data_IF_303602025927
#
_entry.id   IF_303602025927
#
_cell.length_a   1.000
_cell.length_b   1.000
_cell.length_c   1.000
_cell.angle_alpha   90.00
_cell.angle_beta   90.00
_cell.angle_gamma   90.00
#
_symmetry.space_group_name_H-M   'P 1'
#
loop_
_entity.id
_entity.type
_entity.pdbx_description
1 polymer ?
#
# COMPACT_ATOMS: atom_id res chain seq x y z
N UNK A 1 -6.29 -30.79 0.65
CA UNK A 1 -5.96 -29.35 -0.23
C UNK A 1 -7.22 -28.40 0.48
N UNK A 2 -6.42 -27.14 0.71
CA UNK A 2 -7.42 -26.41 1.22
C UNK A 2 -7.58 -25.15 0.37
N UNK A 3 -8.73 -24.29 0.17
CA UNK A 3 -8.60 -23.33 -0.58
C UNK A 3 -9.45 -21.92 0.54
N UNK A 4 -8.64 -20.91 0.24
CA UNK A 4 -9.19 -19.82 0.68
C UNK A 4 -9.51 -18.81 0.02
N UNK A 5 -10.92 -17.89 -0.34
CA UNK A 5 -11.67 -17.31 -0.81
C UNK A 5 -11.98 -16.33 -0.24
N UNK A 6 -11.85 -15.02 -0.74
CA UNK A 6 -12.35 -13.61 -0.23
C UNK A 6 -12.20 -12.30 -1.76
N UNK A 7 -12.62 -11.34 -0.92
CA UNK A 7 -12.89 -10.43 -2.02
C UNK A 7 -12.12 -8.90 -1.39
N UNK A 8 -11.31 -8.58 -1.99
CA UNK A 8 -10.18 -7.31 -2.25
C UNK A 8 -11.34 -5.75 -1.68
N UNK A 9 -12.22 -6.03 -2.39
CA UNK A 9 -13.30 -4.93 -2.57
C UNK A 9 -14.90 -4.81 -1.08
N UNK A 10 -14.52 -5.92 -0.68
CA UNK A 10 -15.65 -6.19 0.79
C UNK A 10 -14.97 -6.53 1.67
N UNK A 11 -16.52 -6.14 2.75
CA UNK A 11 -15.76 -6.53 3.94
C UNK A 11 -14.59 -5.46 4.83
N UNK A 12 -14.72 -4.36 4.29
CA UNK A 12 -13.56 -3.09 4.76
C UNK A 12 -13.46 -3.07 6.25
N UNK A 13 -12.54 -3.08 6.64
CA UNK A 13 -12.20 -2.91 8.24
C UNK A 13 -12.37 -0.85 8.43
N UNK A 14 -12.91 -0.89 9.43
CA UNK A 14 -13.07 0.97 9.84
C UNK A 14 -11.47 1.11 9.80
N UNK A 15 -11.01 2.11 9.07
CA UNK A 15 -9.74 2.70 9.22
C UNK A 15 -9.61 4.34 9.37
N UNK A 16 -11.02 4.53 9.75
CA UNK A 16 -11.08 6.07 9.76
C UNK A 16 -9.57 6.84 11.31
N UNK A 17 -9.68 5.92 12.24
CA UNK A 17 -8.77 6.19 13.43
C UNK A 17 -6.83 6.09 13.08
N UNK A 18 -6.71 4.82 12.10
CA UNK A 18 -6.03 4.47 11.58
C UNK A 18 -6.07 3.61 10.10
N UNK A 19 -4.67 3.65 9.70
CA UNK A 19 -4.58 2.40 8.58
C UNK A 19 -4.35 0.93 8.69
N UNK A 20 -5.17 0.25 8.11
CA UNK A 20 -5.23 -1.28 8.39
C UNK A 20 -4.81 -1.84 7.66
N UNK A 21 -3.70 -2.59 8.23
CA UNK A 21 -2.77 -3.83 6.99
C UNK A 21 -3.51 -5.41 7.35
N UNK A 22 -3.72 -5.91 6.11
CA UNK A 22 -4.48 -7.06 6.41
C UNK A 22 -3.76 -8.34 5.59
N UNK A 23 -3.07 -9.21 5.90
CA UNK A 23 -2.21 -10.22 5.33
C UNK A 23 -3.19 -11.22 4.57
N UNK A 24 -3.15 -11.36 3.12
CA UNK A 24 -4.10 -12.53 2.52
C UNK A 24 -3.27 -13.49 2.52
N UNK A 25 -2.38 -13.82 2.24
CA UNK A 25 -0.74 -14.33 1.78
C UNK A 25 -0.10 -14.43 2.58
N UNK A 26 0.62 -15.05 3.24
CA UNK A 26 2.21 -14.98 3.96
C UNK A 26 3.03 -16.42 3.84
N UNK A 27 4.09 -16.73 3.00
CA UNK A 27 4.75 -17.12 2.80
C UNK A 27 6.14 -17.18 3.13
N UNK A 28 7.05 -17.97 2.87
CA UNK A 28 8.54 -17.89 3.09
C UNK A 28 8.97 -16.55 2.23
N UNK A 29 9.67 -15.34 1.95
CA UNK A 29 10.10 -14.48 1.64
C UNK A 29 8.74 -13.94 0.52
N UNK A 30 7.14 -13.96 0.63
CA UNK A 30 6.89 -13.72 0.09
C UNK A 30 5.64 -13.15 0.65
N UNK A 31 4.87 -11.93 1.09
CA UNK A 31 3.81 -11.37 1.31
C UNK A 31 3.05 -10.45 0.87
N UNK A 32 1.44 -10.89 0.79
CA UNK A 32 0.56 -10.17 -0.03
C UNK A 32 -0.53 -9.42 0.78
N UNK A 33 -0.92 -8.29 0.90
CA UNK A 33 -1.68 -7.73 1.93
C UNK A 33 -2.83 -6.54 1.27
N UNK A 34 -3.61 -6.79 1.70
CA UNK A 34 -4.66 -5.73 1.45
C UNK A 34 -4.13 -4.23 2.37
N UNK A 35 -4.48 -2.96 2.08
CA UNK A 35 -4.23 -1.69 2.90
C UNK A 35 -5.10 -1.13 2.63
N UNK A 36 -5.91 -0.35 3.97
CA UNK A 36 -6.99 0.35 3.99
C UNK A 36 -6.41 1.78 4.52
N UNK A 37 -6.75 2.30 3.82
CA UNK A 37 -6.51 3.93 4.15
C UNK A 37 -7.75 4.96 4.02
N UNK A 38 -7.74 5.84 5.06
CA UNK A 38 -9.04 6.34 5.13
C UNK A 38 -8.24 8.09 5.31
N UNK A 39 -7.88 8.96 4.53
CA UNK A 39 -7.15 9.86 5.12
C UNK A 39 -5.81 10.20 5.39
N UNK A 40 -5.36 8.72 5.57
CA UNK A 40 -3.77 8.92 6.41
C UNK A 40 -2.75 8.96 5.39
N UNK A 41 -1.43 9.90 6.00
CA UNK A 41 -0.60 9.70 5.12
C UNK A 41 0.75 9.59 6.23
N UNK A 42 1.94 9.40 5.78
CA UNK A 42 3.02 8.88 6.49
C UNK A 42 3.24 10.47 7.40
N UNK A 43 3.70 10.25 8.41
CA UNK A 43 3.88 11.20 9.45
C UNK A 43 5.65 12.06 8.54
N UNK A 44 5.31 13.06 9.05
CA UNK A 44 6.36 14.36 8.45
C UNK A 44 8.07 13.87 8.98
N UNK A 45 8.56 13.55 7.70
CA UNK A 45 10.33 12.91 8.11
C UNK A 45 10.39 11.54 8.12
N UNK A 46 9.35 11.57 8.09
CA UNK A 46 9.71 9.46 8.06
C UNK A 46 9.15 9.24 6.39
N UNK A 47 9.85 8.30 6.62
CA UNK A 47 9.70 7.08 5.10
C UNK A 47 10.04 6.05 5.19
N UNK A 48 9.12 5.20 4.38
CA UNK A 48 9.06 3.84 4.15
C UNK A 48 10.94 2.98 3.34
N UNK A 49 11.46 2.78 4.38
CA UNK A 49 12.62 1.81 3.39
C UNK A 49 12.45 0.29 3.83
N UNK A 50 12.51 -0.67 2.77
CA UNK A 50 12.18 -1.04 3.08
C UNK A 50 13.37 -2.71 2.88
N UNK A 51 13.46 -3.65 2.78
CA UNK A 51 14.16 -4.44 2.67
C UNK A 51 14.21 -5.23 1.43
N UNK A 52 12.79 -5.91 1.16
CA UNK A 52 12.25 -6.13 0.38
C UNK A 52 11.62 -5.21 -1.09
N UNK A 53 11.49 -6.18 -1.50
CA UNK A 53 11.06 -5.53 -3.01
C UNK A 53 8.95 -4.93 -2.82
N UNK A 54 8.52 -4.40 -3.35
CA UNK A 54 7.38 -3.83 -3.07
C UNK A 54 6.21 -3.51 -4.35
N UNK A 55 5.37 -4.28 -4.37
CA UNK A 55 4.77 -3.95 -6.42
C UNK A 55 3.53 -3.60 -5.61
N UNK A 56 2.97 -2.10 -5.41
CA UNK A 56 1.77 -1.64 -4.70
C UNK A 56 0.51 -1.24 -6.08
N UNK A 57 -0.87 -1.53 -5.79
CA UNK A 57 -1.88 -1.00 -6.80
C UNK A 57 -2.76 -0.83 -5.93
N UNK A 58 -3.17 0.66 -6.52
CA UNK A 58 -4.24 1.27 -6.18
C UNK A 58 -5.52 0.79 -6.66
N UNK A 59 -6.66 0.17 -6.22
CA UNK A 59 -7.30 -0.54 -5.96
C UNK A 59 -9.07 0.54 -5.69
N UNK A 60 -9.00 1.15 -5.33
CA UNK A 60 -10.27 2.11 -5.11
C UNK A 60 -9.66 3.66 -4.04
N UNK A 61 -10.36 4.15 -4.17
CA UNK A 61 -9.66 5.39 -3.58
C UNK A 61 -8.94 6.46 -4.63
N UNK A 62 -7.71 7.33 -4.03
CA UNK A 62 -7.66 8.46 -4.23
C UNK A 62 -5.80 8.43 -3.57
N UNK A 63 -4.83 8.48 -4.20
CA UNK A 63 -3.48 8.80 -3.42
C UNK A 63 -2.47 9.53 -3.81
N UNK A 64 -1.53 10.13 -3.13
CA UNK A 64 -0.33 10.57 -3.30
C UNK A 64 1.27 10.13 -3.05
N UNK A 65 1.66 9.36 -3.77
CA UNK A 65 3.14 9.07 -3.35
C UNK A 65 4.14 9.86 -3.75
N UNK A 66 5.02 9.86 -2.96
CA UNK A 66 6.36 10.64 -2.64
C UNK A 66 7.51 10.08 -2.74
N UNK A 67 8.65 9.52 -4.09
CA UNK A 67 9.56 8.99 -3.67
C UNK A 67 11.15 10.34 -3.69
N UNK A 68 12.08 9.68 -2.41
CA UNK A 68 12.59 10.27 -2.54
C UNK A 68 13.70 11.18 -4.11
N UNK A 69 13.82 12.24 -4.10
CA UNK A 69 14.50 12.47 -4.98
C UNK A 69 13.90 13.38 -6.16
N UNK A 70 12.78 12.84 -6.06
CA UNK A 70 11.64 13.71 -6.30
C UNK A 70 10.86 14.85 -6.54
N UNK A 71 11.17 15.45 -7.32
CA UNK A 71 10.37 17.07 -6.81
C UNK A 71 8.75 17.15 -6.50
N UNK A 72 7.97 16.37 -6.93
CA UNK A 72 6.69 16.14 -7.34
C UNK A 72 6.32 14.63 -6.38
N UNK A 73 4.53 14.64 -5.58
CA UNK A 73 4.08 13.26 -5.50
C UNK A 73 3.91 13.07 -6.46
N UNK A 74 3.69 11.60 -7.08
CA UNK A 74 2.66 10.90 -8.07
C UNK A 74 1.37 10.79 -7.21
N UNK A 75 0.61 11.30 -8.40
CA UNK A 75 -0.81 11.55 -8.27
C UNK A 75 -1.38 9.90 -8.58
N UNK A 76 -1.53 8.73 -7.89
CA UNK A 76 -2.27 7.39 -8.25
C UNK A 76 -3.81 7.86 -8.42
N UNK A 77 -4.51 6.86 -9.57
CA UNK A 77 -5.88 6.84 -9.56
C UNK A 77 -5.70 5.07 -10.02
N UNK A 78 -7.37 4.56 -9.59
CA UNK A 78 -7.88 3.27 -9.74
C UNK A 78 -6.68 2.30 -10.66
N UNK A 79 -6.29 1.48 -10.54
CA UNK A 79 -5.44 0.97 -11.34
C UNK A 79 -3.93 1.24 -11.40
N UNK A 80 -3.73 1.91 -11.46
CA UNK A 80 -2.25 2.26 -11.01
C UNK A 80 -1.82 1.95 -10.54
N UNK A 81 -0.23 1.39 -10.73
CA UNK A 81 0.86 0.37 -10.10
C UNK A 81 2.19 0.82 -9.94
N UNK A 82 3.04 0.49 -9.13
CA UNK A 82 4.23 0.73 -8.73
C UNK A 82 5.23 -0.28 -8.35
N UNK A 83 6.18 -0.44 -8.76
CA UNK A 83 7.28 -1.17 -8.45
C UNK A 83 8.19 -0.02 -7.72
N UNK A 84 8.12 -0.55 -6.08
CA UNK A 84 9.17 0.05 -4.94
C UNK A 84 10.28 -1.29 -4.93
N UNK A 85 11.52 -1.12 -5.77
CA UNK A 85 12.42 -2.01 -5.41
C UNK A 85 12.71 -1.44 -3.73
N UNK A 86 13.81 -2.60 -3.46
CA UNK A 86 14.63 -3.01 -1.96
C UNK A 86 14.99 -1.59 -1.80
N UNK A 87 15.06 -0.71 -0.53
CA UNK A 87 15.96 0.53 -0.41
C UNK A 87 15.32 1.98 -1.43
N UNK A 88 14.13 1.41 -1.73
CA UNK A 88 13.62 2.83 -2.71
C UNK A 88 12.78 3.59 -1.60
N UNK A 89 13.55 4.67 -1.04
CA UNK A 89 12.73 5.60 -0.13
C UNK A 89 10.94 6.55 -0.75
N UNK A 90 10.28 6.20 0.27
CA UNK A 90 9.44 6.65 -0.58
C UNK A 90 7.87 6.90 0.90
N UNK A 91 6.61 7.42 0.53
CA UNK A 91 6.17 8.03 1.68
C UNK A 91 4.58 8.19 1.10
N UNK A 92 3.84 8.01 1.42
CA UNK A 92 2.13 8.14 1.19
C UNK A 92 2.24 9.79 1.43
N UNK A 93 2.20 10.93 0.91
CA UNK A 93 1.88 11.75 0.61
C UNK A 93 0.56 12.21 1.35
N UNK A 94 -0.54 11.38 0.84
CA UNK A 94 -2.14 11.80 0.85
C UNK A 94 -2.72 10.79 0.37
N UNK A 95 -3.79 10.91 0.89
CA UNK A 95 -5.12 9.82 0.90
C UNK A 95 -6.28 10.67 0.92
N UNK A 96 -7.28 10.15 -0.01
CA UNK A 96 -8.50 10.68 0.17
C UNK A 96 -9.26 10.88 1.75
N UNK A 97 -9.53 12.47 2.17
CA UNK A 97 -10.07 11.90 3.51
C UNK A 97 -11.63 11.60 3.59
N UNK A 98 -12.12 11.51 2.77
CA UNK A 98 -13.83 11.45 2.65
C UNK A 98 -14.21 10.29 2.14
N UNK A 99 -13.41 8.73 1.94
CA UNK A 99 -13.56 7.66 1.20
C UNK A 99 -12.28 7.16 1.37
N UNK A 100 -12.70 5.54 1.72
CA UNK A 100 -11.28 4.65 1.63
C UNK A 100 -10.68 4.25 0.85
N UNK A 101 -9.43 4.29 1.10
CA UNK A 101 -8.47 4.09 -0.03
C UNK A 101 -8.04 2.42 0.02
N UNK A 102 -7.82 1.88 -0.88
CA UNK A 102 -7.33 0.40 -0.52
C UNK A 102 -6.97 0.11 -1.91
N UNK A 103 -5.52 -0.73 -1.09
CA UNK A 103 -4.24 -0.97 -2.21
C UNK A 103 -4.26 -2.55 -1.47
N UNK A 104 -3.51 -3.12 -2.51
CA UNK A 104 -3.12 -4.22 -2.68
C UNK A 104 -1.50 -4.15 -2.98
N UNK A 105 -1.26 -4.95 -1.87
CA UNK A 105 0.57 -4.94 -1.67
C UNK A 105 0.86 -6.17 -1.76
N UNK A 106 1.89 -6.09 -2.99
CA UNK A 106 2.94 -7.65 -3.20
C UNK A 106 4.42 -7.46 -2.09
N UNK A 107 5.27 -7.75 -1.55
CA UNK A 107 6.62 -7.99 -1.09
C UNK A 107 7.11 -9.40 -1.36
N UNK A 108 7.85 -9.21 -1.83
CA UNK A 108 8.78 -10.47 -1.58
C UNK A 108 10.65 -9.88 -1.20
N UNK A 109 11.18 -11.25 -0.50
CA UNK A 109 12.45 -11.14 -0.45
C UNK A 109 13.40 -11.47 -1.43
N UNK A 110 14.29 -10.49 -1.66
CA UNK A 110 15.36 -10.65 -2.95
C UNK A 110 16.32 -11.50 -2.22
N UNK A 111 16.75 -12.39 -2.57
CA UNK A 111 17.61 -13.85 -2.28
C UNK A 111 19.43 -13.19 -2.52
#
# INVERSE_FOLDING_TARGET
MSIVIGNLLTDLPEATLAEVFQPIVERDGVRIERIVSHGQATPEGEWYDQEWDEWVLLLSGQAQILIEGETHPRVLKIGDHLLLTAHCRHRVEWTAPDTPTLWLAVHWKIS
#
